data_IF_777023208737
#
_entry.id   IF_777023208737
#
_cell.length_a   1.000
_cell.length_b   1.000
_cell.length_c   1.000
_cell.angle_alpha   90.00
_cell.angle_beta   90.00
_cell.angle_gamma   90.00
#
_symmetry.space_group_name_H-M   'P 1'
#
loop_
_entity.id
_entity.type
_entity.pdbx_description
1 polymer ?
2 polymer ?
3 polymer ?
4 non-polymer ?
5 non-polymer ?
6 non-polymer ?
7 non-polymer ?
8 water ?
#
# COMPACT_ATOMS: atom_id res chain seq x y z
N UNK A 1 1.49 -5.26 -20.28
CA UNK A 1 0.53 -4.26 -20.68
C UNK A 1 0.90 -2.85 -20.26
N UNK A 2 0.01 -2.20 -19.52
CA UNK A 2 0.27 -0.86 -19.03
C UNK A 2 1.02 -0.93 -17.71
N UNK A 3 1.63 0.20 -17.34
CA UNK A 3 2.44 0.27 -16.13
C UNK A 3 2.28 1.62 -15.47
N UNK A 4 2.63 1.68 -14.19
CA UNK A 4 2.48 2.90 -13.40
C UNK A 4 3.74 3.17 -12.59
N UNK A 5 4.01 4.45 -12.37
CA UNK A 5 4.94 4.91 -11.34
C UNK A 5 4.19 5.83 -10.40
N UNK A 6 4.41 5.67 -9.11
CA UNK A 6 3.77 6.50 -8.11
C UNK A 6 4.70 6.78 -6.96
N UNK A 7 4.66 8.01 -6.48
CA UNK A 7 5.28 8.39 -5.22
C UNK A 7 4.20 8.70 -4.20
N UNK A 8 4.44 8.30 -2.95
CA UNK A 8 3.51 8.45 -1.84
C UNK A 8 4.24 9.19 -0.73
N UNK A 9 3.80 10.42 -0.43
CA UNK A 9 4.40 11.22 0.62
C UNK A 9 3.47 11.29 1.81
N UNK A 10 4.02 11.17 3.02
CA UNK A 10 3.29 11.38 4.26
C UNK A 10 4.07 12.35 5.13
N UNK A 11 3.42 13.45 5.53
CA UNK A 11 4.02 14.45 6.42
C UNK A 11 3.15 14.57 7.65
N UNK A 12 3.76 14.38 8.82
CA UNK A 12 3.03 14.18 10.08
C UNK A 12 3.58 15.13 11.14
N UNK A 13 2.78 16.09 11.61
CA UNK A 13 3.20 16.92 12.73
C UNK A 13 3.00 16.18 14.05
N UNK A 14 3.73 16.63 15.07
CA UNK A 14 3.76 15.97 16.38
C UNK A 14 4.19 17.00 17.41
N UNK A 15 3.33 17.95 17.74
CA UNK A 15 3.74 19.06 18.62
C UNK A 15 4.24 18.53 19.96
N UNK A 16 5.39 19.05 20.40
CA UNK A 16 6.04 18.59 21.60
C UNK A 16 7.00 17.45 21.40
N UNK A 17 7.01 16.81 20.22
CA UNK A 17 7.88 15.69 19.89
C UNK A 17 8.73 15.99 18.66
N UNK A 18 9.18 17.22 18.53
CA UNK A 18 10.03 17.64 17.43
C UNK A 18 9.28 18.14 16.22
N UNK A 19 10.02 18.25 15.12
CA UNK A 19 9.48 18.78 13.87
C UNK A 19 8.76 17.69 13.09
N UNK A 20 7.85 18.05 12.18
CA UNK A 20 7.05 17.01 11.52
C UNK A 20 7.90 16.04 10.72
N UNK A 21 7.52 14.77 10.77
CA UNK A 21 8.23 13.71 10.03
C UNK A 21 7.75 13.69 8.58
N UNK A 22 8.69 13.50 7.65
CA UNK A 22 8.39 13.37 6.22
C UNK A 22 8.88 12.01 5.73
N UNK A 23 7.98 11.21 5.16
CA UNK A 23 8.31 9.93 4.57
C UNK A 23 7.88 9.95 3.11
N UNK A 24 8.73 9.43 2.23
CA UNK A 24 8.41 9.23 0.82
C UNK A 24 8.74 7.81 0.41
N UNK A 25 7.84 7.17 -0.33
CA UNK A 25 8.10 5.87 -0.93
C UNK A 25 7.73 5.92 -2.41
N UNK A 26 8.48 5.21 -3.23
CA UNK A 26 8.20 5.12 -4.66
C UNK A 26 7.89 3.69 -5.06
N UNK A 27 6.93 3.55 -5.99
CA UNK A 27 6.52 2.27 -6.55
C UNK A 27 6.53 2.31 -8.06
N UNK A 28 6.92 1.19 -8.69
CA UNK A 28 6.56 0.90 -10.08
C UNK A 28 5.59 -0.26 -10.01
N UNK A 29 4.37 -0.08 -10.52
CA UNK A 29 3.31 -1.09 -10.36
C UNK A 29 3.18 -1.41 -8.87
N UNK A 30 3.22 -2.68 -8.47
CA UNK A 30 3.13 -3.07 -7.07
C UNK A 30 4.48 -3.39 -6.44
N UNK A 31 5.55 -2.83 -6.97
CA UNK A 31 6.91 -3.04 -6.46
C UNK A 31 7.46 -1.74 -5.89
N UNK A 32 7.73 -1.72 -4.59
CA UNK A 32 8.37 -0.55 -4.02
C UNK A 32 9.83 -0.53 -4.43
N UNK A 33 10.36 0.64 -4.79
CA UNK A 33 11.75 0.70 -5.25
C UNK A 33 12.65 1.71 -4.54
N UNK A 34 12.10 2.73 -3.85
CA UNK A 34 12.88 3.69 -3.09
C UNK A 34 12.11 4.07 -1.83
N UNK A 35 12.86 4.59 -0.85
CA UNK A 35 12.28 5.13 0.37
C UNK A 35 13.13 6.29 0.89
N UNK A 36 12.49 7.19 1.63
CA UNK A 36 13.15 8.28 2.35
C UNK A 36 12.38 8.50 3.65
N UNK A 37 13.11 8.73 4.74
CA UNK A 37 12.52 8.96 6.05
C UNK A 37 13.34 10.04 6.76
N UNK A 38 12.71 11.18 7.03
CA UNK A 38 13.40 12.30 7.68
C UNK A 38 13.88 11.96 9.10
N UNK A 39 13.31 10.94 9.74
CA UNK A 39 13.73 10.55 11.09
C UNK A 39 14.96 9.64 11.10
N UNK A 40 15.42 9.18 9.95
CA UNK A 40 16.57 8.28 9.93
C UNK A 40 17.80 9.00 10.48
N UNK A 41 18.75 8.19 10.96
CA UNK A 41 19.99 8.74 11.50
C UNK A 41 20.66 9.66 10.50
N UNK A 42 20.84 9.20 9.27
CA UNK A 42 21.30 10.06 8.18
C UNK A 42 20.33 9.87 7.01
N UNK A 43 19.38 10.78 6.83
CA UNK A 43 18.34 10.56 5.82
C UNK A 43 18.90 10.58 4.40
N UNK A 44 18.56 9.54 3.64
CA UNK A 44 18.94 9.48 2.24
C UNK A 44 17.84 8.76 1.50
N UNK A 45 17.67 9.08 0.22
CA UNK A 45 16.91 8.21 -0.66
C UNK A 45 17.63 6.87 -0.73
N UNK A 46 16.91 5.79 -0.47
CA UNK A 46 17.57 4.49 -0.35
C UNK A 46 16.85 3.47 -1.23
N UNK A 47 17.58 2.50 -1.78
CA UNK A 47 16.97 1.53 -2.69
C UNK A 47 16.19 0.46 -1.95
N UNK A 48 15.12 0.02 -2.59
CA UNK A 48 14.29 -1.06 -2.07
C UNK A 48 13.99 -2.13 -3.11
N UNK A 49 14.58 -2.02 -4.30
CA UNK A 49 14.49 -3.00 -5.36
C UNK A 49 15.88 -3.14 -5.95
N UNK A 50 16.30 -4.36 -6.33
CA UNK A 50 17.66 -4.54 -6.85
C UNK A 50 17.94 -3.75 -8.12
N UNK A 51 16.94 -3.59 -9.00
CA UNK A 51 17.19 -2.94 -10.28
C UNK A 51 17.44 -1.45 -10.17
N UNK A 52 17.12 -0.81 -9.04
CA UNK A 52 17.43 0.61 -8.89
C UNK A 52 18.86 0.82 -8.40
N UNK A 53 19.51 -0.20 -7.86
CA UNK A 53 20.83 -0.04 -7.27
C UNK A 53 21.86 0.41 -8.30
N UNK A 54 21.64 0.09 -9.58
CA UNK A 54 22.60 0.46 -10.62
C UNK A 54 22.63 1.94 -10.93
N UNK A 55 21.67 2.74 -10.44
CA UNK A 55 21.74 4.17 -10.70
C UNK A 55 22.96 4.77 -10.01
N UNK A 56 23.55 5.78 -10.65
CA UNK A 56 24.80 6.34 -10.18
C UNK A 56 24.63 7.29 -9.01
N UNK A 57 25.76 7.75 -8.48
CA UNK A 57 25.71 8.66 -7.33
C UNK A 57 24.95 9.95 -7.59
N UNK A 58 24.99 10.47 -8.82
CA UNK A 58 24.24 11.69 -9.14
C UNK A 58 22.74 11.49 -8.91
N UNK A 59 22.23 10.30 -9.26
CA UNK A 59 20.82 10.01 -9.05
C UNK A 59 20.47 10.02 -7.57
N UNK A 60 21.27 9.31 -6.76
CA UNK A 60 21.01 9.21 -5.33
C UNK A 60 21.16 10.57 -4.65
N UNK A 61 22.14 11.37 -5.07
CA UNK A 61 22.31 12.68 -4.45
C UNK A 61 21.15 13.62 -4.82
N UNK A 62 20.74 13.61 -6.08
CA UNK A 62 19.68 14.50 -6.52
C UNK A 62 18.36 14.16 -5.85
N UNK A 63 18.02 12.87 -5.80
CA UNK A 63 16.75 12.48 -5.18
C UNK A 63 16.79 12.67 -3.66
N UNK A 64 17.97 12.51 -3.04
CA UNK A 64 18.09 12.83 -1.63
C UNK A 64 17.88 14.31 -1.37
N UNK A 65 18.46 15.17 -2.21
CA UNK A 65 18.30 16.60 -1.99
C UNK A 65 16.85 17.04 -2.19
N UNK A 66 16.16 16.48 -3.18
CA UNK A 66 14.75 16.80 -3.36
C UNK A 66 13.97 16.44 -2.10
N UNK A 67 14.24 15.26 -1.54
CA UNK A 67 13.51 14.82 -0.35
C UNK A 67 13.86 15.64 0.87
N UNK A 68 15.13 16.05 1.00
CA UNK A 68 15.48 16.91 2.13
C UNK A 68 14.81 18.28 2.01
N UNK A 69 14.73 18.81 0.79
CA UNK A 69 14.00 20.06 0.56
C UNK A 69 12.51 19.87 0.86
N UNK A 70 11.93 18.76 0.40
CA UNK A 70 10.52 18.47 0.68
C UNK A 70 10.24 18.38 2.17
N UNK A 71 11.19 17.83 2.96
CA UNK A 71 11.00 17.79 4.40
C UNK A 71 10.70 19.19 4.91
N UNK A 72 11.45 20.18 4.43
CA UNK A 72 11.21 21.57 4.85
C UNK A 72 9.95 22.15 4.22
N UNK A 73 9.73 21.87 2.93
CA UNK A 73 8.54 22.42 2.27
C UNK A 73 7.26 21.91 2.90
N UNK A 74 7.21 20.61 3.26
CA UNK A 74 6.00 20.05 3.85
C UNK A 74 5.78 20.52 5.28
N UNK A 75 6.84 20.88 6.00
CA UNK A 75 6.67 21.50 7.30
C UNK A 75 6.03 22.89 7.18
N UNK A 76 6.45 23.67 6.18
CA UNK A 76 5.77 24.93 5.90
C UNK A 76 4.32 24.69 5.53
N UNK A 77 4.05 23.67 4.72
CA UNK A 77 2.68 23.40 4.31
C UNK A 77 1.80 22.98 5.48
N UNK A 78 2.35 22.19 6.42
CA UNK A 78 1.58 21.83 7.62
C UNK A 78 1.23 23.07 8.45
N UNK A 79 2.18 23.98 8.62
CA UNK A 79 1.89 25.25 9.30
C UNK A 79 0.80 26.02 8.58
N UNK A 80 0.86 26.06 7.24
CA UNK A 80 -0.14 26.80 6.48
C UNK A 80 -1.52 26.18 6.62
N UNK A 81 -1.61 24.85 6.50
CA UNK A 81 -2.91 24.23 6.58
C UNK A 81 -3.51 24.35 7.98
N UNK A 82 -2.68 24.29 9.02
CA UNK A 82 -3.20 24.54 10.36
C UNK A 82 -3.91 25.88 10.41
N UNK A 83 -3.30 26.92 9.84
CA UNK A 83 -3.93 28.23 9.79
C UNK A 83 -5.20 28.26 8.97
N UNK A 84 -5.21 27.58 7.80
CA UNK A 84 -6.40 27.59 6.95
C UNK A 84 -7.61 27.01 7.63
N UNK A 85 -7.42 26.14 8.62
CA UNK A 85 -8.51 25.50 9.33
C UNK A 85 -8.66 26.03 10.74
N UNK A 86 -7.96 27.10 11.09
CA UNK A 86 -8.04 27.71 12.42
C UNK A 86 -7.71 26.75 13.54
N UNK A 87 -6.74 25.87 13.32
CA UNK A 87 -6.43 24.80 14.25
C UNK A 87 -5.35 25.22 15.25
N UNK A 88 -5.42 24.64 16.44
CA UNK A 88 -4.46 25.00 17.46
C UNK A 88 -3.10 24.36 17.16
N UNK A 89 -2.07 24.89 17.83
CA UNK A 89 -0.72 24.35 17.69
C UNK A 89 -0.54 23.04 18.44
N UNK A 90 -1.54 22.57 19.16
CA UNK A 90 -1.39 21.42 20.04
C UNK A 90 -1.67 20.10 19.34
N UNK A 91 -2.36 20.12 18.20
CA UNK A 91 -2.77 18.89 17.57
C UNK A 91 -1.81 18.39 16.51
N UNK A 92 -1.85 17.09 16.29
CA UNK A 92 -1.07 16.43 15.26
C UNK A 92 -1.91 16.31 13.99
N UNK A 93 -1.30 16.60 12.84
CA UNK A 93 -2.02 16.59 11.57
C UNK A 93 -1.14 15.96 10.50
N UNK A 94 -1.77 15.56 9.39
CA UNK A 94 -1.11 14.78 8.36
C UNK A 94 -1.49 15.31 6.98
N UNK A 95 -0.47 15.60 6.16
CA UNK A 95 -0.66 15.78 4.72
C UNK A 95 -0.19 14.52 4.03
N UNK A 96 -1.00 14.02 3.11
CA UNK A 96 -0.61 12.93 2.22
C UNK A 96 -0.69 13.40 0.78
N UNK A 97 0.24 12.95 -0.05
CA UNK A 97 0.22 13.27 -1.47
C UNK A 97 0.64 12.05 -2.26
N UNK A 98 -0.08 11.78 -3.36
CA UNK A 98 0.30 10.74 -4.31
C UNK A 98 0.37 11.36 -5.70
N UNK A 99 1.44 11.08 -6.42
CA UNK A 99 1.56 11.60 -7.80
C UNK A 99 2.31 10.60 -8.65
N UNK A 100 2.16 10.70 -9.96
CA UNK A 100 2.83 9.80 -10.88
C UNK A 100 2.08 9.65 -12.18
N UNK A 101 2.46 8.63 -12.94
CA UNK A 101 2.02 8.51 -14.32
C UNK A 101 1.75 7.06 -14.68
N UNK A 102 0.86 6.86 -15.65
CA UNK A 102 0.59 5.57 -16.25
C UNK A 102 1.03 5.60 -17.70
N UNK A 103 1.63 4.51 -18.17
CA UNK A 103 2.00 4.40 -19.57
C UNK A 103 1.42 3.10 -20.13
N UNK A 104 1.16 3.11 -21.43
CA UNK A 104 0.65 1.93 -22.10
C UNK A 104 1.79 1.00 -22.50
N UNK A 105 1.45 -0.09 -23.20
CA UNK A 105 2.50 -1.03 -23.65
C UNK A 105 3.56 -0.38 -24.53
N UNK A 106 3.19 0.62 -25.32
CA UNK A 106 4.15 1.35 -26.14
C UNK A 106 4.90 2.42 -25.35
N UNK A 107 4.65 2.55 -24.05
CA UNK A 107 5.28 3.58 -23.25
C UNK A 107 4.70 4.96 -23.35
N UNK A 108 3.59 5.15 -24.07
CA UNK A 108 2.99 6.48 -24.19
C UNK A 108 2.21 6.82 -22.91
N UNK A 109 2.25 8.10 -22.55
CA UNK A 109 1.52 8.57 -21.36
C UNK A 109 0.03 8.35 -21.52
N UNK A 110 -0.56 7.59 -20.61
CA UNK A 110 -2.00 7.35 -20.60
C UNK A 110 -2.72 8.35 -19.72
N UNK A 111 -2.18 8.63 -18.53
CA UNK A 111 -2.68 9.71 -17.69
C UNK A 111 -1.70 10.00 -16.56
N UNK A 112 -1.77 11.22 -16.05
CA UNK A 112 -0.99 11.65 -14.91
C UNK A 112 -1.87 11.92 -13.71
N UNK A 113 -1.27 11.92 -12.51
CA UNK A 113 -2.00 12.06 -11.25
C UNK A 113 -1.23 12.97 -10.31
N UNK A 114 -1.98 13.78 -9.56
CA UNK A 114 -1.43 14.47 -8.39
C UNK A 114 -2.59 14.76 -7.45
N UNK A 115 -2.65 14.09 -6.30
CA UNK A 115 -3.77 14.18 -5.39
C UNK A 115 -3.26 14.31 -3.97
N UNK A 116 -3.93 15.14 -3.16
CA UNK A 116 -3.53 15.37 -1.78
C UNK A 116 -4.71 15.24 -0.83
N UNK A 117 -4.40 14.88 0.42
CA UNK A 117 -5.36 14.80 1.49
C UNK A 117 -4.80 15.49 2.73
N UNK A 118 -5.71 15.95 3.59
CA UNK A 118 -5.34 16.49 4.91
C UNK A 118 -6.16 15.75 5.94
N UNK A 119 -5.47 15.20 6.95
CA UNK A 119 -6.11 14.39 7.99
C UNK A 119 -7.02 13.31 7.40
N UNK A 120 -6.59 12.73 6.28
CA UNK A 120 -7.26 11.58 5.69
C UNK A 120 -8.43 11.90 4.78
N UNK A 121 -8.69 13.17 4.49
CA UNK A 121 -9.80 13.56 3.62
C UNK A 121 -9.24 14.30 2.42
N UNK A 122 -9.88 14.09 1.27
CA UNK A 122 -9.48 14.75 0.04
C UNK A 122 -9.30 16.25 0.27
N UNK A 123 -8.20 16.81 -0.24
CA UNK A 123 -7.90 18.23 -0.07
C UNK A 123 -7.81 18.97 -1.40
N UNK A 124 -6.86 18.62 -2.27
CA UNK A 124 -6.78 19.20 -3.60
C UNK A 124 -6.22 18.16 -4.55
N UNK A 125 -6.65 18.22 -5.80
CA UNK A 125 -6.21 17.27 -6.79
C UNK A 125 -6.05 17.98 -8.12
N UNK A 126 -5.00 17.61 -8.85
CA UNK A 126 -4.85 18.03 -10.24
C UNK A 126 -5.85 17.28 -11.10
N UNK A 127 -6.54 17.99 -11.98
CA UNK A 127 -7.52 17.33 -12.84
C UNK A 127 -6.80 16.53 -13.93
N UNK A 128 -7.57 15.66 -14.60
CA UNK A 128 -6.96 14.79 -15.62
C UNK A 128 -6.38 15.60 -16.79
N UNK A 129 -6.90 16.81 -17.02
CA UNK A 129 -6.31 17.70 -18.03
C UNK A 129 -4.88 18.14 -17.71
N UNK A 130 -4.40 17.89 -16.47
CA UNK A 130 -3.07 18.35 -16.02
C UNK A 130 -2.93 19.85 -16.14
N UNK A 131 -4.05 20.57 -16.01
CA UNK A 131 -4.06 22.02 -16.20
C UNK A 131 -4.91 22.77 -15.20
N UNK A 132 -5.82 22.11 -14.49
CA UNK A 132 -6.69 22.76 -13.52
C UNK A 132 -6.77 21.91 -12.27
N UNK A 133 -7.33 22.50 -11.22
CA UNK A 133 -7.37 21.91 -9.89
C UNK A 133 -8.81 21.74 -9.43
N UNK A 134 -9.04 20.73 -8.61
CA UNK A 134 -10.27 20.58 -7.87
C UNK A 134 -9.95 20.69 -6.38
N UNK A 135 -10.49 21.71 -5.74
CA UNK A 135 -10.30 21.97 -4.32
C UNK A 135 -11.52 21.48 -3.54
N UNK A 136 -11.27 20.78 -2.43
CA UNK A 136 -12.36 20.17 -1.68
C UNK A 136 -13.17 21.19 -0.87
N UNK A 137 -12.58 22.29 -0.47
CA UNK A 137 -13.23 23.22 0.46
C UNK A 137 -12.56 24.58 0.35
N UNK A 138 -13.05 25.54 1.15
CA UNK A 138 -12.52 26.89 1.04
C UNK A 138 -11.08 27.01 1.51
N UNK A 139 -10.60 26.10 2.36
CA UNK A 139 -9.18 26.10 2.70
C UNK A 139 -8.34 25.68 1.50
N UNK A 140 -8.74 24.59 0.83
CA UNK A 140 -8.02 24.14 -0.34
C UNK A 140 -8.10 25.15 -1.48
N UNK A 141 -9.12 26.01 -1.50
CA UNK A 141 -9.15 27.09 -2.48
C UNK A 141 -7.99 28.06 -2.29
N UNK A 142 -7.53 28.24 -1.05
CA UNK A 142 -6.35 29.07 -0.82
C UNK A 142 -5.13 28.45 -1.50
N UNK A 143 -4.93 27.15 -1.30
CA UNK A 143 -3.85 26.46 -1.99
C UNK A 143 -4.01 26.55 -3.50
N UNK A 144 -5.25 26.36 -4.00
CA UNK A 144 -5.51 26.45 -5.43
C UNK A 144 -5.11 27.82 -5.99
N UNK A 145 -5.52 28.90 -5.32
CA UNK A 145 -5.14 30.24 -5.78
C UNK A 145 -3.62 30.43 -5.78
N UNK A 146 -2.95 29.94 -4.73
CA UNK A 146 -1.50 30.02 -4.67
C UNK A 146 -0.85 29.25 -5.80
N UNK A 147 -1.37 28.05 -6.09
CA UNK A 147 -0.78 27.25 -7.15
C UNK A 147 -1.13 27.79 -8.53
N UNK A 148 -2.31 28.41 -8.69
CA UNK A 148 -2.62 29.06 -9.95
C UNK A 148 -1.73 30.27 -10.19
N UNK A 149 -1.53 31.09 -9.15
CA UNK A 149 -0.61 32.22 -9.27
C UNK A 149 0.81 31.77 -9.59
N UNK A 150 1.20 30.56 -9.14
CA UNK A 150 2.53 30.03 -9.36
C UNK A 150 2.65 29.19 -10.63
N UNK A 151 1.55 29.00 -11.36
CA UNK A 151 1.53 28.10 -12.53
C UNK A 151 2.07 26.72 -12.16
N UNK A 152 1.63 26.21 -11.00
CA UNK A 152 2.12 24.93 -10.52
C UNK A 152 1.60 23.78 -11.37
N UNK A 153 0.39 23.89 -11.91
CA UNK A 153 -0.13 22.83 -12.76
C UNK A 153 0.75 22.62 -13.99
N UNK A 154 1.27 23.71 -14.54
CA UNK A 154 2.17 23.62 -15.69
C UNK A 154 3.46 22.90 -15.33
N UNK A 155 3.94 23.08 -14.09
CA UNK A 155 5.13 22.35 -13.64
C UNK A 155 4.83 20.86 -13.48
N UNK A 156 3.65 20.55 -12.95
CA UNK A 156 3.24 19.14 -12.86
C UNK A 156 3.07 18.51 -14.24
N UNK A 157 2.43 19.21 -15.17
CA UNK A 157 2.28 18.64 -16.51
C UNK A 157 3.64 18.38 -17.15
N UNK A 158 4.57 19.32 -17.00
CA UNK A 158 5.90 19.13 -17.58
C UNK A 158 6.58 17.92 -16.97
N UNK A 159 6.50 17.75 -15.64
CA UNK A 159 7.07 16.57 -15.01
C UNK A 159 6.40 15.30 -15.50
N UNK A 160 5.06 15.29 -15.51
CA UNK A 160 4.32 14.06 -15.79
C UNK A 160 4.49 13.62 -17.23
N UNK A 161 4.53 14.56 -18.19
CA UNK A 161 4.71 14.22 -19.59
C UNK A 161 6.16 13.96 -19.96
N UNK A 162 7.11 14.36 -19.11
CA UNK A 162 8.51 14.25 -19.43
C UNK A 162 9.24 13.27 -18.53
N UNK A 163 9.81 13.79 -17.43
CA UNK A 163 10.63 12.95 -16.54
C UNK A 163 9.88 11.70 -16.06
N UNK A 164 8.62 11.84 -15.67
CA UNK A 164 7.89 10.70 -15.10
C UNK A 164 7.86 9.53 -16.07
N UNK A 165 7.41 9.77 -17.31
CA UNK A 165 7.34 8.70 -18.30
C UNK A 165 8.72 8.22 -18.71
N UNK A 166 9.69 9.14 -18.84
CA UNK A 166 11.03 8.76 -19.30
C UNK A 166 11.70 7.85 -18.28
N UNK A 167 11.62 8.22 -16.99
CA UNK A 167 12.24 7.38 -15.97
C UNK A 167 11.47 6.07 -15.76
N UNK A 168 10.13 6.11 -15.86
CA UNK A 168 9.36 4.88 -15.76
C UNK A 168 9.79 3.88 -16.83
N UNK A 169 9.93 4.36 -18.08
CA UNK A 169 10.38 3.47 -19.15
C UNK A 169 11.75 2.88 -18.82
N UNK A 170 12.66 3.70 -18.30
CA UNK A 170 13.98 3.23 -17.92
C UNK A 170 13.89 2.14 -16.85
N UNK A 171 13.10 2.38 -15.80
CA UNK A 171 12.96 1.39 -14.74
C UNK A 171 12.38 0.08 -15.29
N UNK A 172 11.38 0.17 -16.16
CA UNK A 172 10.75 -1.03 -16.70
C UNK A 172 11.73 -1.86 -17.49
N UNK A 173 12.67 -1.22 -18.19
CA UNK A 173 13.69 -1.96 -18.92
C UNK A 173 14.71 -2.55 -17.96
N UNK A 174 15.22 -1.73 -17.02
CA UNK A 174 16.24 -2.22 -16.10
C UNK A 174 15.70 -3.32 -15.20
N UNK A 175 14.41 -3.29 -14.89
CA UNK A 175 13.79 -4.30 -14.07
C UNK A 175 12.89 -5.27 -14.81
N UNK A 176 13.11 -5.44 -16.12
CA UNK A 176 12.12 -6.15 -16.94
C UNK A 176 11.88 -7.58 -16.48
N UNK A 177 12.89 -8.26 -15.93
CA UNK A 177 12.74 -9.66 -15.55
C UNK A 177 11.73 -9.87 -14.42
N UNK A 178 11.48 -8.84 -13.61
CA UNK A 178 10.45 -8.86 -12.56
C UNK A 178 9.27 -7.97 -12.89
N UNK A 179 9.53 -6.71 -13.26
CA UNK A 179 8.44 -5.76 -13.45
C UNK A 179 7.54 -6.15 -14.61
N UNK A 180 8.09 -6.82 -15.62
CA UNK A 180 7.32 -7.22 -16.79
C UNK A 180 7.02 -8.72 -16.77
N UNK A 181 6.99 -9.31 -15.58
CA UNK A 181 6.66 -10.71 -15.41
C UNK A 181 5.49 -10.84 -14.44
N UNK A 182 4.38 -11.39 -14.92
CA UNK A 182 3.23 -11.68 -14.08
C UNK A 182 3.33 -13.12 -13.60
N UNK A 183 3.22 -13.32 -12.30
CA UNK A 183 3.26 -14.64 -11.69
C UNK A 183 1.83 -15.06 -11.35
N UNK A 184 1.34 -16.17 -11.89
CA UNK A 184 -0.07 -16.54 -11.66
C UNK A 184 -0.28 -17.03 -10.25
N UNK A 185 -1.53 -16.97 -9.76
CA UNK A 185 -1.81 -17.51 -8.43
C UNK A 185 -1.74 -19.03 -8.43
N UNK A 186 -1.25 -19.58 -7.33
CA UNK A 186 -1.49 -20.99 -7.01
C UNK A 186 -2.79 -21.07 -6.23
N UNK A 187 -3.68 -21.96 -6.65
CA UNK A 187 -5.05 -21.92 -6.17
C UNK A 187 -5.44 -23.27 -5.56
N UNK A 188 -6.31 -23.20 -4.56
CA UNK A 188 -6.97 -24.40 -4.06
C UNK A 188 -8.25 -24.01 -3.34
N UNK A 189 -9.07 -25.02 -3.07
CA UNK A 189 -10.37 -24.85 -2.40
C UNK A 189 -10.35 -25.71 -1.16
N UNK A 190 -10.61 -25.11 -0.01
CA UNK A 190 -10.71 -25.82 1.25
C UNK A 190 -12.16 -25.84 1.73
N UNK A 191 -12.44 -26.81 2.60
CA UNK A 191 -13.78 -27.05 3.12
C UNK A 191 -13.70 -27.08 4.63
N UNK A 192 -14.58 -26.33 5.30
CA UNK A 192 -14.54 -26.18 6.76
C UNK A 192 -15.95 -26.39 7.28
N UNK A 193 -16.26 -27.57 7.82
CA UNK A 193 -17.61 -27.78 8.36
C UNK A 193 -17.90 -26.84 9.52
N UNK A 194 -19.09 -26.24 9.48
CA UNK A 194 -19.57 -25.36 10.54
C UNK A 194 -20.50 -26.10 11.49
N UNK A 195 -21.37 -26.93 10.94
CA UNK A 195 -22.37 -27.69 11.66
C UNK A 195 -22.82 -28.83 10.74
N UNK A 196 -23.82 -29.59 11.18
CA UNK A 196 -24.43 -30.55 10.28
C UNK A 196 -25.20 -29.87 9.14
N UNK A 197 -25.47 -28.58 9.27
CA UNK A 197 -26.31 -27.85 8.30
C UNK A 197 -25.51 -27.09 7.25
N UNK A 198 -24.33 -26.56 7.61
CA UNK A 198 -23.56 -25.73 6.69
C UNK A 198 -22.07 -26.04 6.80
N UNK A 199 -21.35 -25.62 5.77
CA UNK A 199 -19.89 -25.66 5.76
C UNK A 199 -19.40 -24.46 4.98
N UNK A 200 -18.14 -24.09 5.24
CA UNK A 200 -17.49 -23.00 4.52
C UNK A 200 -16.63 -23.57 3.41
N UNK A 201 -16.78 -23.03 2.21
CA UNK A 201 -15.86 -23.28 1.11
C UNK A 201 -15.01 -22.03 0.95
N UNK A 202 -13.69 -22.22 0.91
CA UNK A 202 -12.77 -21.10 0.81
C UNK A 202 -11.85 -21.32 -0.38
N UNK A 203 -11.79 -20.32 -1.26
CA UNK A 203 -10.98 -20.36 -2.46
C UNK A 203 -9.74 -19.48 -2.23
N UNK A 204 -8.56 -20.07 -2.38
CA UNK A 204 -7.29 -19.42 -2.07
C UNK A 204 -6.54 -19.11 -3.36
N UNK A 205 -5.89 -17.94 -3.39
CA UNK A 205 -4.93 -17.58 -4.42
C UNK A 205 -3.66 -17.11 -3.72
N UNK A 206 -2.52 -17.75 -4.04
CA UNK A 206 -1.26 -17.50 -3.37
C UNK A 206 -0.16 -17.27 -4.40
N UNK A 207 0.82 -16.46 -4.03
CA UNK A 207 2.02 -16.31 -4.82
C UNK A 207 1.89 -15.52 -6.11
N UNK A 208 0.89 -14.65 -6.24
CA UNK A 208 0.65 -13.97 -7.49
C UNK A 208 1.22 -12.55 -7.50
N UNK A 209 1.55 -12.06 -8.70
CA UNK A 209 2.03 -10.70 -8.91
C UNK A 209 1.59 -10.33 -10.32
N UNK A 210 1.02 -9.15 -10.55
CA UNK A 210 0.77 -8.07 -9.58
C UNK A 210 -0.44 -8.35 -8.72
N UNK A 211 -0.82 -7.40 -7.88
CA UNK A 211 -1.83 -7.64 -6.86
C UNK A 211 -3.25 -7.70 -7.43
N UNK A 212 -3.50 -7.11 -8.59
CA UNK A 212 -4.84 -7.16 -9.17
C UNK A 212 -5.27 -8.61 -9.42
N UNK A 213 -6.43 -8.97 -8.89
CA UNK A 213 -6.98 -10.31 -9.04
C UNK A 213 -8.49 -10.23 -8.88
N UNK A 214 -9.19 -11.17 -9.52
CA UNK A 214 -10.63 -11.32 -9.30
C UNK A 214 -10.90 -12.74 -8.84
N UNK A 215 -11.46 -12.87 -7.64
CA UNK A 215 -11.88 -14.14 -7.06
C UNK A 215 -13.37 -14.04 -6.81
N UNK A 216 -14.14 -14.95 -7.39
CA UNK A 216 -15.59 -14.92 -7.21
C UNK A 216 -16.12 -16.33 -7.03
N UNK A 217 -17.17 -16.45 -6.21
CA UNK A 217 -17.91 -17.69 -6.04
C UNK A 217 -19.21 -17.58 -6.81
N UNK A 218 -19.55 -18.64 -7.54
CA UNK A 218 -20.84 -18.75 -8.21
C UNK A 218 -21.58 -19.94 -7.64
N UNK A 219 -22.89 -19.79 -7.47
CA UNK A 219 -23.79 -20.88 -7.09
C UNK A 219 -24.79 -21.05 -8.23
N UNK A 220 -24.82 -22.24 -8.84
CA UNK A 220 -25.62 -22.50 -10.03
C UNK A 220 -25.32 -21.48 -11.13
N UNK A 221 -24.05 -21.11 -11.26
CA UNK A 221 -23.63 -20.17 -12.28
C UNK A 221 -23.96 -18.71 -12.02
N UNK A 222 -24.42 -18.36 -10.81
CA UNK A 222 -24.77 -16.99 -10.48
C UNK A 222 -23.83 -16.48 -9.40
N UNK A 223 -23.32 -15.27 -9.60
CA UNK A 223 -22.37 -14.70 -8.65
C UNK A 223 -23.02 -14.52 -7.28
N UNK A 224 -22.26 -14.81 -6.23
CA UNK A 224 -22.74 -14.71 -4.86
C UNK A 224 -22.05 -13.57 -4.13
N UNK A 225 -22.01 -12.39 -4.75
CA UNK A 225 -21.19 -11.30 -4.22
C UNK A 225 -21.65 -10.90 -2.82
N UNK A 226 -22.96 -10.84 -2.59
CA UNK A 226 -23.47 -10.41 -1.30
C UNK A 226 -23.10 -11.39 -0.19
N UNK A 227 -22.98 -12.68 -0.52
CA UNK A 227 -22.75 -13.71 0.48
C UNK A 227 -21.31 -14.18 0.54
N UNK A 228 -20.40 -13.54 -0.21
CA UNK A 228 -19.00 -13.94 -0.24
C UNK A 228 -18.20 -13.04 0.68
N UNK A 229 -17.43 -13.64 1.57
CA UNK A 229 -16.46 -12.92 2.39
C UNK A 229 -15.15 -12.86 1.62
N UNK A 230 -14.70 -11.65 1.31
CA UNK A 230 -13.43 -11.43 0.61
C UNK A 230 -12.48 -10.73 1.56
N UNK A 231 -11.33 -11.34 1.83
CA UNK A 231 -10.30 -10.61 2.57
C UNK A 231 -9.55 -9.68 1.64
N UNK A 232 -9.02 -8.61 2.23
CA UNK A 232 -8.15 -7.70 1.50
C UNK A 232 -6.93 -8.46 0.99
N UNK A 233 -6.54 -8.16 -0.25
CA UNK A 233 -5.32 -8.72 -0.79
C UNK A 233 -4.15 -8.26 0.07
N UNK A 234 -3.27 -9.20 0.40
CA UNK A 234 -2.24 -8.99 1.40
C UNK A 234 -0.88 -9.42 0.88
N UNK A 235 0.20 -8.75 1.29
CA UNK A 235 1.54 -9.08 0.80
C UNK A 235 2.13 -10.27 1.52
N UNK A 236 2.81 -11.14 0.76
CA UNK A 236 3.48 -12.28 1.36
C UNK A 236 4.86 -11.93 1.92
N UNK A 237 5.48 -10.86 1.43
CA UNK A 237 6.82 -10.48 1.86
C UNK A 237 7.90 -10.83 0.86
N UNK A 238 7.58 -11.58 -0.19
CA UNK A 238 8.54 -12.02 -1.20
C UNK A 238 8.20 -11.44 -2.57
N UNK A 239 7.47 -10.30 -2.58
CA UNK A 239 6.95 -9.60 -3.76
C UNK A 239 5.52 -9.99 -4.12
N UNK A 240 5.11 -11.20 -3.76
CA UNK A 240 3.82 -11.71 -4.20
C UNK A 240 2.73 -11.39 -3.19
N UNK A 241 1.51 -11.72 -3.57
CA UNK A 241 0.31 -11.39 -2.82
C UNK A 241 -0.53 -12.65 -2.62
N UNK A 242 -1.47 -12.55 -1.69
CA UNK A 242 -2.37 -13.63 -1.32
C UNK A 242 -3.76 -13.06 -1.14
N UNK A 243 -4.76 -13.90 -1.36
CA UNK A 243 -6.16 -13.50 -1.18
C UNK A 243 -7.02 -14.76 -1.04
N UNK A 244 -8.12 -14.64 -0.31
CA UNK A 244 -9.11 -15.70 -0.29
C UNK A 244 -10.54 -15.16 -0.32
N UNK A 245 -11.46 -16.03 -0.76
CA UNK A 245 -12.88 -15.74 -0.85
C UNK A 245 -13.62 -16.93 -0.26
N UNK A 246 -14.60 -16.68 0.60
CA UNK A 246 -15.28 -17.76 1.29
C UNK A 246 -16.79 -17.57 1.21
N UNK A 247 -17.49 -18.70 1.17
CA UNK A 247 -18.95 -18.71 1.12
C UNK A 247 -19.45 -19.83 2.03
N UNK A 248 -20.54 -19.58 2.72
CA UNK A 248 -21.16 -20.58 3.57
C UNK A 248 -22.20 -21.32 2.73
N UNK A 249 -22.08 -22.64 2.68
CA UNK A 249 -22.91 -23.42 1.77
C UNK A 249 -23.70 -24.47 2.56
N UNK A 250 -24.91 -24.81 2.12
CA UNK A 250 -25.64 -25.90 2.77
C UNK A 250 -24.93 -27.22 2.52
N UNK A 251 -24.83 -28.03 3.57
CA UNK A 251 -24.19 -29.34 3.44
C UNK A 251 -24.91 -30.16 2.38
N UNK A 252 -24.13 -30.74 1.47
CA UNK A 252 -24.67 -31.51 0.37
C UNK A 252 -24.84 -30.73 -0.92
N UNK A 253 -24.66 -29.41 -0.90
CA UNK A 253 -24.79 -28.58 -2.08
C UNK A 253 -23.43 -28.10 -2.60
N UNK A 254 -22.33 -28.67 -2.10
CA UNK A 254 -21.01 -28.12 -2.38
C UNK A 254 -20.71 -28.08 -3.87
N UNK A 255 -21.17 -29.09 -4.62
CA UNK A 255 -20.83 -29.15 -6.03
C UNK A 255 -21.58 -28.13 -6.89
N UNK A 256 -22.56 -27.43 -6.32
CA UNK A 256 -23.20 -26.34 -7.05
C UNK A 256 -22.38 -25.06 -7.02
N UNK A 257 -21.27 -25.02 -6.29
CA UNK A 257 -20.47 -23.82 -6.12
C UNK A 257 -19.18 -23.93 -6.92
N UNK A 258 -18.86 -22.87 -7.66
CA UNK A 258 -17.62 -22.81 -8.41
C UNK A 258 -16.88 -21.52 -8.06
N UNK A 259 -15.56 -21.64 -7.91
CA UNK A 259 -14.71 -20.48 -7.71
C UNK A 259 -14.04 -20.11 -9.03
N UNK A 260 -14.04 -18.83 -9.34
CA UNK A 260 -13.53 -18.30 -10.60
C UNK A 260 -12.40 -17.34 -10.32
N UNK A 261 -11.27 -17.53 -11.00
CA UNK A 261 -10.04 -16.81 -10.72
C UNK A 261 -9.56 -16.19 -12.02
N UNK A 262 -9.38 -14.87 -12.02
CA UNK A 262 -8.84 -14.15 -13.16
C UNK A 262 -7.58 -13.43 -12.71
N UNK A 263 -6.48 -13.62 -13.45
CA UNK A 263 -5.23 -12.94 -13.15
C UNK A 263 -4.36 -12.90 -14.38
N UNK A 264 -3.59 -11.81 -14.51
CA UNK A 264 -2.81 -11.56 -15.72
C UNK A 264 -1.79 -12.66 -16.01
N UNK A 265 -1.32 -13.37 -14.98
CA UNK A 265 -0.33 -14.41 -15.20
C UNK A 265 -0.88 -15.76 -15.60
N UNK A 266 -2.20 -15.90 -15.63
CA UNK A 266 -2.82 -17.18 -15.99
C UNK A 266 -2.97 -17.27 -17.50
N UNK A 267 -2.64 -18.43 -18.09
CA UNK A 267 -2.94 -18.61 -19.52
C UNK A 267 -4.41 -18.39 -19.83
N UNK A 268 -5.29 -18.87 -18.96
CA UNK A 268 -6.74 -18.69 -19.11
C UNK A 268 -7.36 -18.69 -17.72
N UNK A 269 -8.53 -18.07 -17.57
CA UNK A 269 -9.18 -18.03 -16.25
C UNK A 269 -9.49 -19.41 -15.73
N UNK A 270 -9.51 -19.54 -14.40
CA UNK A 270 -9.67 -20.81 -13.73
C UNK A 270 -11.07 -20.93 -13.15
N UNK A 271 -11.62 -22.14 -13.21
CA UNK A 271 -12.84 -22.50 -12.52
C UNK A 271 -12.49 -23.67 -11.61
N UNK A 272 -12.69 -23.50 -10.30
CA UNK A 272 -12.32 -24.48 -9.31
C UNK A 272 -13.56 -24.91 -8.54
N UNK A 273 -13.55 -26.16 -8.10
CA UNK A 273 -14.57 -26.67 -7.19
C UNK A 273 -13.88 -27.43 -6.06
N UNK A 274 -14.61 -27.62 -4.97
CA UNK A 274 -14.10 -28.46 -3.91
C UNK A 274 -13.95 -29.88 -4.43
N UNK A 275 -12.83 -30.52 -4.06
CA UNK A 275 -12.52 -31.88 -4.49
C UNK A 275 -12.16 -32.69 -3.26
N UNK A 276 -13.15 -33.35 -2.62
CA UNK A 276 -12.91 -34.11 -1.39
C UNK A 276 -11.91 -35.24 -1.60
N UNK B 1 -11.01 9.38 12.28
CA UNK B 1 -10.06 8.31 12.56
C UNK B 1 -10.61 6.97 12.09
N UNK B 2 -9.71 6.05 11.74
CA UNK B 2 -10.10 4.77 11.18
C UNK B 2 -9.31 3.66 11.87
N UNK B 3 -10.02 2.60 12.27
CA UNK B 3 -9.38 1.56 13.07
C UNK B 3 -8.72 0.51 12.17
N UNK B 4 -7.61 -0.08 12.60
CA UNK B 4 -6.87 -0.99 11.72
C UNK B 4 -7.58 -2.33 11.53
N UNK B 5 -7.54 -2.81 10.29
CA UNK B 5 -7.82 -4.22 10.00
C UNK B 5 -6.55 -5.02 10.21
N UNK B 6 -6.69 -6.28 10.62
CA UNK B 6 -5.56 -7.10 11.02
C UNK B 6 -5.68 -8.49 10.41
N UNK B 7 -4.62 -8.93 9.72
CA UNK B 7 -4.51 -10.30 9.23
C UNK B 7 -3.19 -10.88 9.71
N UNK B 8 -3.24 -12.11 10.22
CA UNK B 8 -2.07 -12.82 10.74
C UNK B 8 -1.96 -14.13 9.96
N UNK B 9 -0.80 -14.37 9.34
CA UNK B 9 -0.66 -15.45 8.37
C UNK B 9 0.82 -15.68 8.11
N UNK B 10 1.12 -16.74 7.37
CA UNK B 10 2.51 -17.03 7.05
C UNK B 10 2.79 -16.78 5.57
N UNK B 11 4.07 -16.58 5.26
CA UNK B 11 4.47 -16.36 3.87
C UNK B 11 4.18 -17.59 3.00
N UNK B 12 4.51 -18.77 3.51
CA UNK B 12 4.31 -20.03 2.83
C UNK B 12 3.39 -20.89 3.68
N UNK B 13 2.72 -21.88 3.09
CA UNK B 13 1.91 -22.80 3.89
C UNK B 13 2.75 -23.44 4.98
N UNK B 14 2.22 -23.46 6.20
CA UNK B 14 3.00 -23.80 7.36
C UNK B 14 3.24 -25.31 7.45
N UNK B 15 4.49 -25.68 7.74
CA UNK B 15 4.87 -27.07 7.97
C UNK B 15 5.77 -27.09 9.20
N UNK B 16 5.37 -27.84 10.23
CA UNK B 16 6.13 -27.91 11.47
C UNK B 16 7.58 -28.29 11.20
N UNK B 17 8.50 -27.52 11.76
CA UNK B 17 9.92 -27.77 11.60
C UNK B 17 10.57 -27.14 10.39
N UNK B 18 9.83 -26.39 9.59
CA UNK B 18 10.38 -25.73 8.40
C UNK B 18 10.34 -24.23 8.60
N UNK B 19 11.46 -23.57 8.29
CA UNK B 19 11.54 -22.12 8.44
C UNK B 19 10.52 -21.44 7.54
N UNK B 20 9.90 -20.38 8.07
CA UNK B 20 8.85 -19.65 7.37
C UNK B 20 9.00 -18.18 7.76
N UNK B 21 7.98 -17.39 7.44
CA UNK B 21 7.88 -16.02 7.92
C UNK B 21 6.48 -15.82 8.47
N UNK B 22 6.40 -15.20 9.66
CA UNK B 22 5.12 -14.87 10.28
C UNK B 22 4.82 -13.42 9.95
N UNK B 23 3.65 -13.17 9.38
CA UNK B 23 3.25 -11.85 8.92
C UNK B 23 2.07 -11.34 9.73
N UNK B 24 2.12 -10.06 10.09
CA UNK B 24 0.96 -9.33 10.59
C UNK B 24 0.77 -8.12 9.70
N UNK B 25 -0.30 -8.11 8.94
CA UNK B 25 -0.60 -7.04 7.98
C UNK B 25 -1.68 -6.16 8.59
N UNK B 26 -1.37 -4.89 8.82
CA UNK B 26 -2.30 -3.93 9.38
C UNK B 26 -2.61 -2.90 8.30
N UNK B 27 -3.89 -2.62 8.11
CA UNK B 27 -4.31 -1.77 7.00
C UNK B 27 -5.59 -1.02 7.35
N UNK B 28 -5.93 -0.04 6.53
CA UNK B 28 -7.20 0.64 6.72
C UNK B 28 -7.25 1.64 7.84
N UNK B 29 -6.12 1.98 8.44
CA UNK B 29 -6.11 2.81 9.65
C UNK B 29 -5.69 4.24 9.36
N UNK B 30 -6.13 5.14 10.22
CA UNK B 30 -5.77 6.54 10.16
C UNK B 30 -6.02 7.11 11.55
N UNK B 31 -5.06 7.86 12.15
CA UNK B 31 -3.77 8.28 11.60
C UNK B 31 -2.72 7.17 11.60
N UNK B 32 -1.48 7.52 11.28
CA UNK B 32 -0.48 6.51 10.95
C UNK B 32 0.23 5.91 12.14
N UNK B 33 0.27 6.59 13.29
CA UNK B 33 0.95 6.01 14.44
C UNK B 33 0.24 4.74 14.87
N UNK B 34 1.01 3.68 15.09
CA UNK B 34 0.46 2.37 15.41
C UNK B 34 1.53 1.54 16.10
N UNK B 35 1.10 0.70 17.04
CA UNK B 35 1.97 -0.17 17.81
C UNK B 35 1.60 -1.62 17.48
N UNK B 36 2.57 -2.37 16.97
CA UNK B 36 2.37 -3.76 16.57
C UNK B 36 3.44 -4.62 17.20
N UNK B 37 3.02 -5.66 17.92
CA UNK B 37 3.92 -6.68 18.43
C UNK B 37 3.52 -8.04 17.89
N UNK B 38 4.50 -8.87 17.61
CA UNK B 38 4.28 -10.29 17.31
C UNK B 38 4.59 -11.08 18.58
N UNK B 39 3.72 -12.03 18.90
CA UNK B 39 3.76 -12.75 20.17
C UNK B 39 3.95 -14.23 19.94
N UNK B 40 4.79 -14.85 20.76
CA UNK B 40 4.99 -16.29 20.78
C UNK B 40 4.65 -16.77 22.18
N UNK B 41 3.58 -17.54 22.30
CA UNK B 41 3.09 -18.02 23.60
C UNK B 41 2.84 -16.88 24.58
N UNK B 42 2.51 -15.70 24.05
CA UNK B 42 2.17 -14.55 24.86
C UNK B 42 3.31 -13.57 25.09
N UNK B 43 4.52 -13.89 24.65
CA UNK B 43 5.68 -13.05 24.89
C UNK B 43 6.09 -12.35 23.61
N UNK B 44 6.56 -11.11 23.75
CA UNK B 44 6.88 -10.29 22.59
C UNK B 44 8.11 -10.83 21.88
N UNK B 45 7.99 -11.05 20.57
CA UNK B 45 9.13 -11.45 19.76
C UNK B 45 10.02 -10.23 19.50
N UNK B 46 11.32 -10.39 19.75
CA UNK B 46 12.26 -9.29 19.58
C UNK B 46 12.73 -9.21 18.12
N UNK B 47 13.11 -8.00 17.71
CA UNK B 47 13.73 -7.76 16.40
C UNK B 47 12.80 -8.09 15.22
N UNK B 48 11.56 -7.64 15.29
CA UNK B 48 10.60 -7.78 14.21
C UNK B 48 10.75 -6.59 13.27
N UNK B 49 10.79 -6.85 11.97
CA UNK B 49 10.91 -5.79 10.97
C UNK B 49 9.55 -5.40 10.41
N UNK B 50 9.51 -4.26 9.73
CA UNK B 50 8.26 -3.81 9.11
C UNK B 50 8.55 -3.06 7.83
N UNK B 51 7.53 -2.98 6.99
CA UNK B 51 7.60 -2.28 5.72
C UNK B 51 7.62 -0.77 5.94
N UNK B 52 7.97 -0.04 4.88
CA UNK B 52 7.90 1.41 4.87
C UNK B 52 6.45 1.88 4.73
N UNK B 53 6.12 2.94 5.47
CA UNK B 53 4.74 3.44 5.52
C UNK B 53 4.25 3.89 4.15
N UNK B 54 3.11 3.36 3.73
CA UNK B 54 2.43 3.82 2.54
C UNK B 54 0.92 3.79 2.80
N UNK B 55 0.15 4.16 1.78
CA UNK B 55 -1.28 4.29 1.94
C UNK B 55 -2.02 3.90 0.67
N UNK B 56 -3.31 3.61 0.86
CA UNK B 56 -4.21 3.12 -0.18
C UNK B 56 -4.96 4.28 -0.82
N UNK B 57 -5.77 3.97 -1.83
CA UNK B 57 -6.44 5.02 -2.58
C UNK B 57 -7.39 5.84 -1.74
N UNK B 58 -7.88 5.28 -0.63
CA UNK B 58 -8.76 5.99 0.28
C UNK B 58 -8.02 6.72 1.40
N UNK B 59 -6.69 6.81 1.29
CA UNK B 59 -5.79 7.52 2.20
C UNK B 59 -5.48 6.73 3.47
N UNK B 60 -6.06 5.56 3.67
CA UNK B 60 -5.72 4.78 4.85
C UNK B 60 -4.35 4.11 4.72
N UNK B 61 -3.69 3.94 5.85
CA UNK B 61 -2.31 3.46 5.86
C UNK B 61 -2.27 1.94 5.94
N UNK B 62 -1.13 1.37 5.53
CA UNK B 62 -0.91 -0.05 5.70
C UNK B 62 0.57 -0.31 5.98
N UNK B 63 0.82 -1.36 6.78
CA UNK B 63 2.15 -1.80 7.13
C UNK B 63 2.13 -3.32 7.26
N UNK B 64 3.25 -3.94 6.89
CA UNK B 64 3.50 -5.35 7.11
C UNK B 64 4.61 -5.51 8.14
N UNK B 65 4.32 -6.23 9.23
CA UNK B 65 5.30 -6.59 10.25
C UNK B 65 5.60 -8.07 10.08
N UNK B 66 6.86 -8.44 10.19
CA UNK B 66 7.22 -9.81 9.84
C UNK B 66 8.48 -10.24 10.57
N UNK B 67 8.59 -11.55 10.77
CA UNK B 67 9.76 -12.15 11.40
C UNK B 67 9.90 -13.57 10.89
N UNK B 68 11.14 -14.01 10.71
CA UNK B 68 11.41 -15.41 10.41
C UNK B 68 11.07 -16.26 11.62
N UNK B 69 10.50 -17.45 11.38
CA UNK B 69 10.17 -18.36 12.47
C UNK B 69 10.09 -19.77 11.91
N UNK B 70 10.08 -20.74 12.83
CA UNK B 70 9.86 -22.14 12.50
C UNK B 70 8.67 -22.62 13.32
N UNK B 71 7.53 -22.89 12.70
CA UNK B 71 6.35 -23.30 13.48
C UNK B 71 6.50 -24.69 14.05
N UNK B 72 5.85 -24.92 15.19
CA UNK B 72 5.73 -26.23 15.80
C UNK B 72 4.29 -26.42 16.24
N UNK B 73 3.97 -27.63 16.70
CA UNK B 73 2.61 -27.91 17.13
C UNK B 73 2.29 -27.29 18.49
N UNK B 74 3.30 -27.10 19.33
CA UNK B 74 3.07 -26.55 20.67
C UNK B 74 2.92 -25.04 20.64
N UNK B 75 3.69 -24.35 19.80
CA UNK B 75 3.82 -22.91 19.88
C UNK B 75 2.59 -22.21 19.29
N UNK B 76 2.04 -21.27 20.04
CA UNK B 76 0.98 -20.40 19.56
C UNK B 76 1.57 -19.05 19.19
N UNK B 77 1.04 -18.46 18.13
CA UNK B 77 1.52 -17.15 17.68
C UNK B 77 0.36 -16.18 17.59
N UNK B 78 0.69 -14.90 17.71
CA UNK B 78 -0.34 -13.87 17.71
C UNK B 78 0.29 -12.56 17.28
N UNK B 79 -0.58 -11.60 16.96
CA UNK B 79 -0.21 -10.23 16.71
C UNK B 79 -1.02 -9.34 17.64
N UNK B 80 -0.36 -8.36 18.25
CA UNK B 80 -1.01 -7.44 19.18
C UNK B 80 -0.88 -6.02 18.65
N UNK B 81 -2.02 -5.35 18.48
CA UNK B 81 -2.08 -4.05 17.82
C UNK B 81 -2.70 -3.04 18.78
N UNK B 82 -2.05 -1.87 18.90
CA UNK B 82 -2.66 -0.73 19.57
C UNK B 82 -2.69 0.46 18.62
N UNK B 83 -3.76 1.25 18.73
CA UNK B 83 -4.01 2.40 17.89
C UNK B 83 -4.93 3.33 18.66
N UNK B 84 -4.91 4.61 18.30
CA UNK B 84 -5.71 5.60 19.04
C UNK B 84 -7.20 5.25 19.03
N UNK B 85 -7.66 4.51 18.02
CA UNK B 85 -9.06 4.09 17.95
C UNK B 85 -9.39 2.93 18.88
N UNK B 86 -8.42 2.34 19.57
CA UNK B 86 -8.62 1.14 20.35
C UNK B 86 -8.43 1.44 21.82
N UNK B 87 -9.43 1.11 22.63
CA UNK B 87 -9.35 1.35 24.08
C UNK B 87 -8.18 0.58 24.69
N UNK B 88 -7.94 -0.63 24.21
CA UNK B 88 -6.87 -1.48 24.70
C UNK B 88 -6.35 -2.30 23.53
N UNK B 89 -5.15 -2.88 23.65
CA UNK B 89 -4.59 -3.64 22.54
C UNK B 89 -5.52 -4.75 22.06
N UNK B 90 -5.57 -4.94 20.75
CA UNK B 90 -6.29 -6.05 20.14
C UNK B 90 -5.30 -7.15 19.81
N UNK B 91 -5.64 -8.37 20.18
CA UNK B 91 -4.78 -9.53 19.93
C UNK B 91 -5.49 -10.43 18.94
N UNK B 92 -4.82 -10.73 17.83
CA UNK B 92 -5.35 -11.63 16.81
C UNK B 92 -4.42 -12.83 16.72
N UNK B 93 -4.98 -14.02 16.98
CA UNK B 93 -4.17 -15.23 16.97
C UNK B 93 -3.94 -15.73 15.56
N UNK B 94 -2.77 -16.30 15.33
CA UNK B 94 -2.48 -16.96 14.06
C UNK B 94 -3.33 -18.23 13.96
N UNK B 95 -4.27 -18.22 13.01
CA UNK B 95 -5.12 -19.39 12.77
C UNK B 95 -4.34 -20.37 11.91
N UNK B 96 -3.69 -21.33 12.53
CA UNK B 96 -2.84 -22.29 11.83
C UNK B 96 -3.64 -23.13 10.83
N UNK C 1 12.06 8.74 -10.44
CA UNK C 1 12.69 10.05 -10.30
C UNK C 1 11.65 11.04 -9.74
N UNK C 2 12.00 11.70 -8.64
CA UNK C 2 11.09 12.61 -7.93
C UNK C 2 10.91 13.91 -8.70
N UNK C 3 9.75 14.55 -8.49
CA UNK C 3 9.55 15.90 -8.99
C UNK C 3 10.24 16.92 -8.09
N UNK C 4 11.05 17.79 -8.69
CA UNK C 4 11.79 18.80 -7.95
C UNK C 4 10.98 20.08 -7.82
N UNK C 5 11.36 20.91 -6.84
CA UNK C 5 10.94 22.31 -6.76
C UNK C 5 9.45 22.49 -6.48
N UNK C 6 8.90 21.67 -5.58
CA UNK C 6 7.47 21.78 -5.28
C UNK C 6 7.14 23.11 -4.59
N UNK C 7 6.00 23.68 -4.94
CA UNK C 7 5.45 24.81 -4.21
C UNK C 7 4.78 24.31 -2.93
N UNK C 8 4.93 25.05 -1.84
CA UNK C 8 4.21 24.65 -0.63
C UNK C 8 2.71 24.92 -0.78
N UNK C 9 1.94 24.30 0.10
CA UNK C 9 0.49 24.43 0.07
C UNK C 9 0.05 25.77 0.64
#
# INVERSE_FOLDING_TARGET
GSHSMRYFYTAMSRPGRGEPRFIAVGYVDDTQFVRFDSDAASPRMAPRAPWIEQEGPEYWDRNTQISKTNTQTYRESLRNLRGYYNQSEAGSHIIQRMYGCDVGPDGRLLRGYDQSAYDGKDYIALNEDLSSWTAADTAAQITQRKWEAAREAEQLRAYLEGLCVEWLRRYLENGKETLQRADPPKTHVTHHPISDHEATLRCWALGFYPAEITLTWQRDGEDQTQDTELVETRPAGDRTFQKWAAVVVPSGEEQRYTCHVQHEGLPKPLTLRWEP
QRTPKIQVYSRHPAENGKSNFLNCYVSGFHPSDIEVDLLKNGERIEKVEHSDLSFSKDWSFYLLYYTEFTPTEKDEYACRVNHVTLSQPKIVKWDR
ELRARQECY
#
